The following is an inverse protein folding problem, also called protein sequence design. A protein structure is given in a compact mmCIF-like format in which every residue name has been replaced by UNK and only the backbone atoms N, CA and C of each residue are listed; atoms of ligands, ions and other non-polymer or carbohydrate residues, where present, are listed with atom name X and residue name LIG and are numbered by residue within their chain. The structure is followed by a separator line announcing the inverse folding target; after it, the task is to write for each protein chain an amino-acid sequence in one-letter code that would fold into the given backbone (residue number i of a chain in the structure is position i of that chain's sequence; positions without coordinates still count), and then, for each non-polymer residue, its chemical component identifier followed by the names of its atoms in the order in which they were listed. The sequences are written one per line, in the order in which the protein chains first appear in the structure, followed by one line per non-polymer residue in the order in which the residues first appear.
data_IF_043102383257
#
_entry.id   IF_043102383257
#
_cell.length_a   1.000
_cell.length_b   1.000
_cell.length_c   1.000
_cell.angle_alpha   90.00
_cell.angle_beta   90.00
_cell.angle_gamma   90.00
#
_symmetry.space_group_name_H-M   'P 1'
#
loop_
_entity.id
_entity.type
_entity.pdbx_description
1 polymer ?
#
# COMPACT_ATOMS: atom_id res chain seq x y z
N UNK A 1 -11.64 0.69 -5.11
CA UNK A 1 -10.98 -0.10 -6.54
C UNK A 1 -10.67 -0.95 -7.27
N UNK A 2 -10.20 -2.09 -6.78
CA UNK A 2 -9.79 -3.30 -7.38
C UNK A 2 -11.47 -4.12 -7.93
N UNK A 3 -12.36 -3.49 -7.04
CA UNK A 3 -13.67 -4.01 -7.15
C UNK A 3 -13.98 -3.90 -8.51
N UNK A 4 -13.95 -2.29 -8.40
CA UNK A 4 -14.30 -1.62 -9.49
C UNK A 4 -14.05 -1.89 -11.15
N UNK A 5 -12.07 -2.24 -10.98
CA UNK A 5 -11.84 -2.59 -12.09
C UNK A 5 -12.32 -3.86 -12.59
N UNK A 6 -12.52 -4.49 -11.94
CA UNK A 6 -12.74 -6.27 -11.75
C UNK A 6 -14.26 -6.03 -12.82
N UNK A 7 -14.90 -5.60 -12.23
CA UNK A 7 -16.66 -5.05 -12.57
C UNK A 7 -16.92 -4.62 -14.09
N UNK A 8 -15.73 -3.40 -14.14
CA UNK A 8 -15.69 -2.99 -15.65
C UNK A 8 -14.96 -4.01 -16.45
N UNK A 9 -14.35 -4.97 -16.00
CA UNK A 9 -13.69 -5.84 -16.59
C UNK A 9 -12.57 -5.32 -17.58
N UNK A 10 -12.31 -4.53 -16.88
CA UNK A 10 -10.60 -3.72 -17.20
C UNK A 10 -9.54 -4.70 -16.71
N UNK A 11 -8.23 -4.44 -17.57
CA UNK A 11 -6.72 -5.02 -16.79
C UNK A 11 -6.65 -4.36 -15.98
N UNK A 12 -5.79 -5.12 -14.75
CA UNK A 12 -5.43 -4.05 -13.72
C UNK A 12 -4.16 -5.23 -13.07
N UNK A 13 -3.15 -3.92 -12.43
CA UNK A 13 -2.75 -4.25 -11.54
C UNK A 13 -2.64 -4.14 -10.36
N UNK A 14 -3.15 -4.47 -8.99
CA UNK A 14 -3.47 -4.07 -7.79
C UNK A 14 -2.24 -3.53 -7.23
N UNK A 15 -2.35 -2.01 -7.24
CA UNK A 15 -1.55 -1.17 -5.92
C UNK A 15 -2.23 -1.45 -4.53
N UNK A 16 -1.35 -1.97 -3.33
CA UNK A 16 -1.62 -1.68 -2.21
C UNK A 16 -0.67 -0.70 -1.66
N UNK A 17 -1.57 0.20 -0.98
CA UNK A 17 -0.65 0.77 -0.16
C UNK A 17 -0.46 0.25 1.40
N UNK A 18 0.81 0.93 1.84
CA UNK A 18 1.53 0.80 3.24
C UNK A 18 1.01 1.63 4.54
N UNK A 19 0.05 2.53 3.70
CA UNK A 19 -0.58 3.82 4.33
C UNK A 19 -0.93 4.85 3.29
N UNK A 20 -0.98 6.38 4.25
CA UNK A 20 -1.13 7.09 3.90
C UNK A 20 -1.20 9.20 4.60
N UNK A 21 -0.59 9.48 4.65
CA UNK A 21 -0.32 10.41 5.90
C UNK A 21 0.63 11.86 4.87
N UNK A 22 -0.05 12.74 4.19
CA UNK A 22 0.43 14.06 3.71
C UNK A 22 0.84 15.21 4.75
N UNK A 23 0.49 14.87 5.85
CA UNK A 23 0.91 16.14 7.05
C UNK A 23 1.97 16.68 6.79
N UNK A 24 3.19 15.91 6.65
CA UNK A 24 4.94 16.40 6.22
C UNK A 24 4.33 17.54 5.27
N UNK A 25 3.79 17.63 3.99
CA UNK A 25 3.56 18.43 3.02
C UNK A 25 2.44 19.37 3.33
N UNK A 26 1.90 19.05 4.33
CA UNK A 26 0.64 19.95 4.65
C UNK A 26 1.49 21.28 5.84
N UNK A 27 2.11 20.88 6.51
CA UNK A 27 2.83 21.46 7.70
C UNK A 27 4.44 22.35 7.12
N UNK A 28 4.95 21.74 5.68
CA UNK A 28 5.93 21.93 5.01
C UNK A 28 5.47 22.04 3.87
N UNK A 29 4.68 23.50 3.31
CA UNK A 29 4.22 22.93 1.86
C UNK A 29 5.22 23.49 0.62
N UNK A 30 5.56 22.34 0.01
CA UNK A 30 6.35 22.44 -1.61
C UNK A 30 5.22 23.32 -1.91
N UNK A 31 5.90 24.17 -3.29
CA UNK A 31 5.47 24.85 -4.20
C UNK A 31 4.77 24.28 -5.34
N UNK A 32 4.67 23.37 -5.43
CA UNK A 32 4.03 22.42 -6.66
C UNK A 32 2.98 21.56 -6.22
N UNK A 33 2.60 21.63 -5.12
CA UNK A 33 1.45 20.92 -4.45
C UNK A 33 0.73 21.67 -3.45
N UNK A 34 -0.62 21.62 -3.01
CA UNK A 34 -1.42 21.87 -2.21
C UNK A 34 -1.79 20.62 -1.33
N UNK A 35 -1.50 20.94 -0.05
CA UNK A 35 -1.84 19.16 0.61
C UNK A 35 -2.90 19.77 1.70
N UNK A 36 -4.21 18.93 2.14
CA UNK A 36 -4.72 19.32 3.56
C UNK A 36 -4.30 18.43 4.68
N UNK A 37 -4.82 18.61 6.03
CA UNK A 37 -4.56 17.91 7.11
C UNK A 37 -4.91 16.12 7.27
N UNK A 38 -5.99 15.93 6.25
CA UNK A 38 -6.34 14.82 6.09
C UNK A 38 -5.23 13.41 5.98
N UNK A 39 -5.61 12.77 6.96
CA UNK A 39 -4.38 11.39 7.29
C UNK A 39 -4.84 10.16 7.26
N UNK A 40 -4.53 9.08 7.52
CA UNK A 40 -4.99 7.60 7.61
C UNK A 40 -4.05 7.64 8.73
N UNK A 41 -4.20 7.01 10.25
CA UNK A 41 -3.50 6.25 10.87
C UNK A 41 -2.93 5.13 10.37
N UNK A 42 -1.43 5.11 11.38
CA UNK A 42 -0.73 4.25 10.95
C UNK A 42 -1.68 2.56 10.96
N UNK A 43 -1.52 1.68 10.38
CA UNK A 43 -2.12 0.46 10.47
C UNK A 43 -1.17 -0.17 12.06
N UNK A 44 -2.09 -0.96 12.20
CA UNK A 44 -1.49 -2.42 13.02
C UNK A 44 -0.82 -3.13 12.26
N UNK A 45 0.12 -4.20 12.83
CA UNK A 45 0.54 -5.14 11.92
C UNK A 45 -0.71 -6.02 11.39
N UNK A 46 -1.49 -6.23 12.13
CA UNK A 46 -2.49 -7.04 11.73
C UNK A 46 -3.12 -6.67 10.91
N UNK A 47 -3.76 -5.42 10.33
CA UNK A 47 -4.37 -4.81 9.17
C UNK A 47 -3.64 -5.09 8.43
N UNK A 48 -2.28 -4.33 8.24
CA UNK A 48 -1.47 -4.33 7.00
C UNK A 48 -1.45 -5.65 6.53
N UNK A 49 -1.17 -6.98 7.48
CA UNK A 49 -1.12 -7.77 7.10
C UNK A 49 -2.58 -8.35 6.20
N UNK A 50 -3.42 -8.07 6.82
CA UNK A 50 -5.21 -9.01 6.04
C UNK A 50 -5.02 -7.74 5.06
N UNK A 51 -4.38 -6.49 4.88
CA UNK A 51 -5.20 -5.93 3.69
C UNK A 51 -4.38 -6.48 2.73
N UNK A 52 -2.82 -6.46 2.75
CA UNK A 52 -1.89 -7.32 1.66
C UNK A 52 -2.47 -8.96 1.54
N UNK A 53 -2.92 -9.94 2.29
CA UNK A 53 -3.43 -10.66 2.53
C UNK A 53 -4.33 -10.49 1.35
N UNK A 54 -5.80 -9.70 1.59
CA UNK A 54 -6.92 -9.49 0.70
C UNK A 54 -6.74 -9.02 -0.53
N UNK A 55 -5.38 -8.23 -0.92
CA UNK A 55 -4.93 -8.29 -2.46
C UNK A 55 -3.75 -9.45 -3.00
N UNK A 56 -3.29 -10.20 -2.67
CA UNK A 56 -2.65 -11.47 -2.85
C UNK A 56 -3.86 -12.55 -3.59
N UNK A 57 -4.85 -12.44 -2.60
CA UNK A 57 -6.28 -13.15 -2.84
C UNK A 57 -6.84 -12.72 -3.99
N UNK A 58 -7.24 -11.69 -3.75
CA UNK A 58 -8.06 -10.76 -5.36
C UNK A 58 -7.08 -11.16 -6.48
N UNK A 59 -5.56 -11.11 -6.51
CA UNK A 59 -4.69 -11.07 -7.73
C UNK A 59 -4.85 -12.73 -8.01
N UNK A 60 -4.96 -13.89 -6.93
CA UNK A 60 -5.04 -15.14 -7.26
C UNK A 60 -6.12 -15.23 -8.35
N UNK A 61 -7.11 -15.32 -7.50
CA UNK A 61 -8.68 -15.21 -7.69
C UNK A 61 -9.08 -15.05 -9.34
N UNK A 62 -8.58 -13.15 -9.52
CA UNK A 62 -9.17 -13.12 -10.72
C UNK A 62 -8.03 -12.58 -11.99
N UNK A 63 -7.83 -13.71 -12.24
CA UNK A 63 -6.71 -13.87 -13.52
C UNK A 63 -7.39 -12.72 -14.58
N UNK A 64 -8.43 -12.65 -14.93
CA UNK A 64 -9.09 -12.04 -16.25
C UNK A 64 -8.67 -10.63 -15.79
N UNK A 65 -8.80 -10.00 -14.75
CA UNK A 65 -8.59 -8.53 -14.00
C UNK A 65 -6.91 -8.52 -14.43
N UNK A 66 -6.31 -9.64 -13.55
CA UNK A 66 -4.99 -9.21 -12.86
C UNK A 66 -4.16 -10.41 -13.72
N UNK A 67 -3.97 -10.07 -15.51
CA UNK A 67 -3.37 -11.09 -16.17
C UNK A 67 -2.20 -11.35 -15.66
N UNK A 68 -1.27 -10.50 -15.59
CA UNK A 68 0.10 -10.34 -14.58
C UNK A 68 0.39 -11.16 -13.49
N UNK A 69 -0.75 -11.51 -12.89
CA UNK A 69 -0.64 -12.23 -11.28
C UNK A 69 -0.05 -11.58 -10.50
N UNK A 70 -0.10 -10.07 -10.49
CA UNK A 70 1.19 -9.21 -9.51
C UNK A 70 0.32 -8.55 -8.74
N UNK A 71 1.03 -8.24 -7.81
CA UNK A 71 0.49 -6.50 -7.31
C UNK A 71 1.57 -6.12 -6.30
N UNK A 72 1.38 -4.54 -6.93
CA UNK A 72 2.39 -3.41 -6.59
C UNK A 72 2.11 -3.04 -4.88
N UNK A 73 3.73 -3.46 -4.64
CA UNK A 73 3.63 -2.46 -3.30
C UNK A 73 4.19 -0.93 -3.10
N UNK A 74 3.09 0.04 -2.68
CA UNK A 74 3.14 1.39 -2.45
C UNK A 74 3.56 1.60 -1.14
N UNK A 75 4.72 2.08 -0.93
CA UNK A 75 5.53 2.04 -1.63
C UNK A 75 7.40 2.01 -0.52
N UNK A 76 8.02 2.34 -1.34
CA UNK A 76 9.39 2.06 -0.87
C UNK A 76 9.50 3.21 0.27
N UNK A 77 9.74 3.83 -0.42
CA UNK A 77 10.43 5.07 0.13
C UNK A 77 9.71 6.71 0.46
N UNK A 78 8.06 6.45 -0.27
CA UNK A 78 7.40 7.92 -0.39
C UNK A 78 7.19 8.58 0.60
N UNK A 79 8.40 8.86 1.70
CA UNK A 79 8.09 9.50 2.99
C UNK A 79 7.74 10.79 3.38
N UNK A 80 7.29 11.79 2.18
CA UNK A 80 6.39 13.08 2.06
C UNK A 80 5.13 12.68 1.58
N UNK A 81 4.22 11.57 1.26
CA UNK A 81 3.19 11.81 1.22
C UNK A 81 2.78 10.18 2.36
N UNK A 82 3.48 9.75 2.86
CA UNK A 82 3.13 8.68 3.45
C UNK A 82 3.65 8.01 4.90
N UNK A 83 2.87 8.41 5.93
CA UNK A 83 3.02 7.83 7.32
C UNK A 83 3.68 6.48 7.30
N UNK A 84 3.70 5.90 6.44
CA UNK A 84 3.93 4.37 6.34
C UNK A 84 4.64 4.34 5.00
N UNK A 85 6.37 3.58 5.28
CA UNK A 85 7.08 3.23 4.44
C UNK A 85 7.56 1.72 4.55
N UNK A 86 7.72 1.26 3.56
CA UNK A 86 8.92 0.16 3.67
C UNK A 86 10.45 -0.15 4.16
N UNK A 87 11.33 1.48 3.60
CA UNK A 87 12.15 1.51 4.09
C UNK A 87 12.51 1.78 5.53
N UNK A 88 13.46 1.13 6.34
CA UNK A 88 13.27 1.09 7.43
C UNK A 88 14.03 2.44 8.14
N UNK A 89 12.93 2.92 9.58
CA UNK A 89 13.33 4.23 9.96
C UNK A 89 13.82 4.13 11.17
N UNK A 90 14.03 5.46 11.50
CA UNK A 90 14.78 5.55 13.31
C UNK A 90 13.60 5.14 14.33
N UNK A 91 12.05 5.69 13.87
CA UNK A 91 11.19 5.27 14.79
C UNK A 91 10.84 4.32 14.54
N UNK A 92 10.29 3.75 13.53
CA UNK A 92 9.95 2.39 13.60
C UNK A 92 10.72 1.42 12.92
N UNK A 93 12.00 1.61 12.78
CA UNK A 93 13.01 0.24 12.66
C UNK A 93 12.47 -0.34 11.40
N UNK A 94 12.20 -2.08 11.20
CA UNK A 94 12.23 -2.62 10.06
C UNK A 94 10.73 -2.90 10.22
N UNK A 95 9.83 -2.45 10.85
CA UNK A 95 8.39 -2.91 11.12
C UNK A 95 7.85 -3.41 9.91
N UNK A 96 7.67 -2.01 8.61
CA UNK A 96 6.71 -2.77 7.93
C UNK A 96 7.22 -3.88 6.78
N UNK A 97 8.40 -3.79 6.63
CA UNK A 97 9.44 -5.06 6.24
C UNK A 97 9.66 -6.73 6.92
N UNK A 98 9.52 -6.36 8.21
CA UNK A 98 8.63 -7.69 8.81
C UNK A 98 7.66 -7.98 9.46
N UNK A 99 6.99 -7.00 9.15
CA UNK A 99 4.88 -7.70 8.96
C UNK A 99 4.74 -7.78 7.34
N UNK A 100 5.15 -7.49 7.11
CA UNK A 100 5.16 -8.07 5.48
C UNK A 100 6.02 -9.61 5.29
N UNK A 101 6.82 -9.60 5.61
CA UNK A 101 7.71 -10.93 5.78
C UNK A 101 7.09 -12.04 5.56
N UNK A 102 6.07 -12.08 6.97
CA UNK A 102 5.28 -13.32 7.60
C UNK A 102 3.84 -13.56 6.71
N UNK A 103 4.10 -12.78 5.53
CA UNK A 103 2.80 -13.18 4.34
C UNK A 103 3.49 -13.64 3.27
N UNK A 104 4.68 -13.25 2.72
CA UNK A 104 5.25 -12.91 1.42
C UNK A 104 5.40 -14.38 1.20
N UNK A 105 5.57 -15.65 2.11
CA UNK A 105 5.34 -17.33 1.12
C UNK A 105 4.43 -17.32 0.63
N UNK A 106 3.13 -16.58 0.64
CA UNK A 106 1.90 -16.94 0.22
C UNK A 106 2.05 -16.63 -1.52
N UNK A 107 2.30 -17.80 -2.54
CA UNK A 107 2.10 -17.91 -3.91
C UNK A 107 0.69 -18.44 -4.11
N UNK A 108 -0.03 -17.79 -5.58
CA UNK A 108 -0.41 -18.51 -6.01
C UNK A 108 0.58 -19.69 -7.09
#
# INVERSE_FOLDING_TARGET
WWQSAKDAKAKLVPIVPTGWDARPRYENPVPWLYEGPEHYFQPTGEELQQFFRTAINFTCQYNETVEAQTTLVYAWNENSENGACLIPTLGNGTFYVDTLSKILPLYC
#
